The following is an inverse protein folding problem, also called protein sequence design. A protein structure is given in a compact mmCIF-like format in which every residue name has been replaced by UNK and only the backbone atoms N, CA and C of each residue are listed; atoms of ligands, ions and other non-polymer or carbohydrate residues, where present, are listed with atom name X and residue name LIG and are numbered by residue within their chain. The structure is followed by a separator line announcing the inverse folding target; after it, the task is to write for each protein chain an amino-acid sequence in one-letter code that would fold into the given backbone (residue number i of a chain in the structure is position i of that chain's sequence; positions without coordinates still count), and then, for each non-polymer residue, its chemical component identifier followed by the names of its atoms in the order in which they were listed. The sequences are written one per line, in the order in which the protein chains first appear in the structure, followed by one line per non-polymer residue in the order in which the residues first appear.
data_IF_954439140588
#
_entry.id   IF_954439140588
#
_cell.length_a   1.000
_cell.length_b   1.000
_cell.length_c   1.000
_cell.angle_alpha   90.00
_cell.angle_beta   90.00
_cell.angle_gamma   90.00
#
_symmetry.space_group_name_H-M   'P 1'
#
loop_
_entity.id
_entity.type
_entity.pdbx_description
1 polymer ?
#
# COMPACT_ATOMS: atom_id res chain seq x y z
N UNK A 1 -1.17 6.28 26.12
CA UNK A 1 0.04 6.72 25.36
C UNK A 1 0.18 7.91 25.11
N UNK A 2 1.48 9.17 24.96
CA UNK A 2 0.82 10.55 24.54
C UNK A 2 0.45 10.60 22.97
N UNK A 3 -0.11 11.20 22.15
CA UNK A 3 0.01 11.28 20.79
C UNK A 3 1.10 11.97 20.86
N UNK A 4 2.20 11.58 19.82
CA UNK A 4 3.11 12.83 19.55
C UNK A 4 2.57 13.80 18.77
N UNK A 5 2.38 15.46 18.88
CA UNK A 5 1.39 15.54 17.81
C UNK A 5 2.68 16.31 16.52
N UNK A 6 2.50 15.79 15.87
CA UNK A 6 3.37 15.56 14.18
C UNK A 6 3.27 17.51 13.80
N UNK A 7 4.25 17.83 14.15
CA UNK A 7 4.26 19.82 13.56
C UNK A 7 3.61 19.80 12.55
N UNK A 8 2.15 20.42 13.02
CA UNK A 8 1.36 20.87 11.49
C UNK A 8 2.02 21.83 10.65
N UNK A 9 2.78 20.87 9.41
CA UNK A 9 3.40 21.19 8.34
C UNK A 9 2.52 22.26 7.18
N UNK A 10 3.36 23.18 6.59
CA UNK A 10 2.62 24.13 6.22
C UNK A 10 1.63 23.87 4.93
N UNK A 11 0.19 23.72 4.70
CA UNK A 11 -0.37 23.36 3.90
C UNK A 11 0.64 23.58 2.96
N UNK A 12 1.03 24.79 1.95
CA UNK A 12 1.56 25.24 1.10
C UNK A 12 2.75 24.82 0.46
N UNK A 13 3.26 23.76 1.64
CA UNK A 13 4.07 22.71 1.17
C UNK A 13 4.28 21.68 1.04
N UNK A 14 3.34 21.02 1.03
CA UNK A 14 2.70 19.88 1.00
C UNK A 14 2.13 19.19 0.12
N UNK A 15 2.18 18.58 -0.90
CA UNK A 15 1.65 17.89 -2.10
C UNK A 15 0.11 17.54 -2.37
N UNK A 16 -0.70 18.44 -2.92
CA UNK A 16 -1.85 17.96 -2.90
C UNK A 16 -2.27 16.43 -3.26
N UNK A 17 -1.37 16.04 -4.16
CA UNK A 17 -1.54 14.27 -4.56
C UNK A 17 -0.01 14.23 -4.25
N UNK A 18 0.05 12.60 -3.89
CA UNK A 18 1.35 11.72 -4.08
C UNK A 18 0.27 10.20 -5.30
N UNK A 19 1.49 9.75 -5.62
CA UNK A 19 1.03 8.80 -6.38
C UNK A 19 1.98 7.67 -5.91
N UNK A 20 2.29 6.52 -5.70
CA UNK A 20 3.39 5.57 -5.26
C UNK A 20 2.88 4.24 -6.02
N UNK A 21 4.11 3.98 -6.63
CA UNK A 21 4.53 2.44 -7.28
C UNK A 21 5.11 1.63 -6.09
N UNK A 22 4.38 0.59 -5.96
CA UNK A 22 4.56 -0.45 -4.39
C UNK A 22 5.72 -1.65 -5.60
N UNK A 23 6.75 -1.33 -5.59
CA UNK A 23 7.70 -1.99 -6.00
C UNK A 23 8.35 -2.62 -4.95
N UNK A 24 9.31 -4.00 -5.15
CA UNK A 24 9.93 -4.64 -3.92
C UNK A 24 9.63 -5.83 -3.30
N UNK A 25 8.08 -6.25 -3.38
CA UNK A 25 7.52 -6.83 -2.24
C UNK A 25 8.12 -8.15 -2.78
N UNK A 26 8.20 -8.75 -3.45
CA UNK A 26 8.95 -10.14 -4.31
C UNK A 26 9.90 -10.30 -3.63
N UNK A 27 11.22 -9.64 -4.14
CA UNK A 27 12.43 -9.10 -3.74
C UNK A 27 12.66 -8.98 -2.32
N UNK A 28 11.76 -8.49 -1.42
CA UNK A 28 11.90 -8.45 -0.50
C UNK A 28 11.30 -9.73 0.31
N UNK A 29 10.54 -10.66 0.22
CA UNK A 29 10.19 -11.40 0.61
C UNK A 29 11.39 -13.24 0.47
N UNK A 30 11.98 -12.67 -1.07
CA UNK A 30 13.08 -13.47 -1.48
C UNK A 30 14.27 -13.63 -0.51
N UNK A 31 14.58 -12.01 -0.34
CA UNK A 31 15.62 -12.07 0.82
C UNK A 31 15.25 -12.61 1.74
N UNK A 32 14.48 -12.94 2.38
CA UNK A 32 14.05 -13.59 3.58
C UNK A 32 13.63 -15.20 3.58
N UNK A 33 14.08 -15.46 2.07
CA UNK A 33 13.72 -16.96 2.16
C UNK A 33 12.28 -17.51 2.27
N UNK A 34 11.23 -16.42 2.01
CA UNK A 34 9.89 -16.71 1.52
C UNK A 34 9.27 -16.57 0.64
N UNK A 35 8.03 -17.32 0.75
CA UNK A 35 6.98 -17.08 -0.70
C UNK A 35 6.96 -15.62 -0.93
N UNK A 36 6.98 -15.37 -2.47
CA UNK A 36 6.61 -14.12 -2.66
C UNK A 36 5.12 -13.76 -2.47
N UNK A 37 3.80 -14.34 -2.36
CA UNK A 37 2.66 -14.10 -1.24
C UNK A 37 3.23 -13.03 0.08
N UNK A 38 4.05 -13.34 1.02
CA UNK A 38 4.58 -13.11 1.95
C UNK A 38 4.56 -11.75 1.91
N UNK A 39 5.79 -11.67 0.51
CA UNK A 39 6.43 -10.28 0.15
C UNK A 39 4.74 -9.29 0.00
N UNK A 40 3.89 -9.17 -0.35
CA UNK A 40 2.61 -8.72 -0.49
C UNK A 40 1.77 -8.46 0.24
N UNK A 41 1.13 -9.32 1.40
CA UNK A 41 0.73 -8.90 2.65
C UNK A 41 1.84 -8.17 3.45
N UNK A 42 3.06 -7.87 3.32
CA UNK A 42 4.07 -7.09 4.01
C UNK A 42 3.68 -5.73 3.40
N UNK A 43 3.46 -5.33 1.83
CA UNK A 43 2.96 -4.42 0.73
C UNK A 43 1.87 -3.63 1.31
N UNK A 44 1.04 -4.61 1.73
CA UNK A 44 -0.42 -4.34 2.47
C UNK A 44 -0.52 -3.28 3.91
N UNK A 45 0.68 -3.94 4.43
CA UNK A 45 0.91 -3.22 5.99
C UNK A 45 1.61 -1.86 5.43
N UNK A 46 2.56 -1.81 4.78
CA UNK A 46 3.29 -0.85 4.25
C UNK A 46 2.70 0.42 3.45
N UNK A 47 1.28 -0.17 2.54
CA UNK A 47 0.53 1.08 2.05
C UNK A 47 -0.32 1.69 3.60
N UNK A 48 -0.93 0.36 4.22
CA UNK A 48 -1.35 0.97 5.67
C UNK A 48 -0.94 2.05 6.39
N UNK A 49 0.49 1.90 6.72
CA UNK A 49 1.07 2.96 7.26
C UNK A 49 1.36 4.31 6.58
N UNK A 50 1.44 4.39 4.86
CA UNK A 50 1.52 5.65 4.25
C UNK A 50 -0.09 6.45 3.91
N UNK A 51 -1.04 5.40 4.00
CA UNK A 51 -2.53 5.98 3.97
C UNK A 51 -2.73 6.63 5.03
N UNK A 52 -2.37 5.87 6.51
CA UNK A 52 -2.41 7.10 7.65
C UNK A 52 -1.65 8.20 8.02
N UNK A 53 -0.43 8.13 7.20
CA UNK A 53 0.51 9.42 7.45
C UNK A 53 -0.03 10.36 6.82
N UNK A 54 -0.14 10.17 5.29
CA UNK A 54 -0.68 11.00 4.38
C UNK A 54 -2.39 11.72 5.45
N UNK A 55 -3.20 11.14 5.63
CA UNK A 55 -4.12 11.46 6.36
C UNK A 55 -3.76 12.21 7.30
N UNK A 56 -2.81 11.92 8.33
CA UNK A 56 -2.18 12.76 9.32
C UNK A 56 -1.71 14.13 8.80
N UNK A 57 -1.02 14.23 7.97
CA UNK A 57 -0.07 15.47 7.59
C UNK A 57 -1.17 16.02 6.64
N UNK A 58 -2.34 15.42 5.88
CA UNK A 58 -3.26 16.23 4.97
C UNK A 58 -3.09 16.11 3.83
N UNK A 59 -2.12 15.34 2.93
CA UNK A 59 -2.26 14.73 2.02
C UNK A 59 -3.71 14.72 1.55
N UNK A 60 -4.22 15.32 0.23
CA UNK A 60 -5.31 15.19 -0.37
C UNK A 60 -5.51 13.82 -1.35
N UNK A 61 -4.84 13.63 -1.77
CA UNK A 61 -5.33 12.55 -2.92
C UNK A 61 -3.71 11.71 -2.68
N UNK A 62 -4.00 10.32 -2.71
CA UNK A 62 -2.91 9.28 -2.54
C UNK A 62 -3.28 7.97 -3.94
N UNK A 63 -2.48 8.14 -4.62
CA UNK A 63 -3.22 7.17 -6.10
C UNK A 63 -2.03 5.91 -5.64
N UNK A 64 -2.04 4.37 -5.47
CA UNK A 64 -1.43 3.64 -5.15
C UNK A 64 -1.58 2.86 -6.79
N UNK A 65 -0.33 2.50 -7.40
CA UNK A 65 -0.02 1.30 -8.04
C UNK A 65 -0.34 -0.04 -7.94
N UNK A 66 -1.76 -0.58 -7.96
CA UNK A 66 -1.57 -1.89 -7.12
C UNK A 66 -1.59 -3.08 -8.20
N UNK A 67 -1.92 -2.78 -9.51
CA UNK A 67 -1.82 -3.47 -10.61
C UNK A 67 -1.71 -3.28 -11.83
N UNK A 68 -1.30 -3.54 -12.74
CA UNK A 68 -0.70 -3.19 -14.13
C UNK A 68 -1.01 -4.18 -15.03
N UNK A 69 -1.22 -3.57 -16.52
CA UNK A 69 -1.78 -4.35 -17.56
C UNK A 69 -0.44 -5.43 -17.66
N UNK A 70 0.25 -5.15 -17.70
CA UNK A 70 1.45 -6.00 -17.52
C UNK A 70 1.68 -7.01 -16.31
N UNK A 71 1.12 -6.97 -15.39
CA UNK A 71 0.77 -8.46 -14.67
C UNK A 71 -0.06 -9.14 -15.38
N UNK A 72 -0.95 -9.06 -16.15
CA UNK A 72 -1.82 -10.44 -16.56
C UNK A 72 -0.13 -11.57 -17.13
N UNK A 73 0.32 -11.06 -17.63
CA UNK A 73 1.33 -11.92 -17.83
C UNK A 73 2.08 -12.80 -17.17
N UNK A 74 2.05 -12.48 -16.08
CA UNK A 74 2.28 -13.75 -14.82
C UNK A 74 1.50 -14.69 -14.83
N UNK A 75 2.56 -15.75 -14.08
CA UNK A 75 0.99 -17.12 -13.75
C UNK A 75 -0.19 -16.43 -13.46
N UNK A 76 -1.00 -17.43 -13.85
CA UNK A 76 -2.42 -17.07 -13.21
C UNK A 76 -3.17 -17.18 -12.02
N UNK A 77 -1.74 -18.24 -11.18
CA UNK A 77 -2.41 -18.64 -10.07
C UNK A 77 -1.80 -17.57 -9.13
N UNK A 78 -0.41 -16.75 -9.53
CA UNK A 78 -0.46 -15.16 -8.99
C UNK A 78 -0.76 -14.41 -8.99
N UNK A 79 -1.46 -13.96 -9.76
CA UNK A 79 -2.69 -13.38 -10.28
C UNK A 79 -3.78 -13.20 -9.50
N UNK A 80 -4.54 -14.57 -9.03
CA UNK A 80 -5.58 -14.97 -8.71
C UNK A 80 -5.31 -14.56 -7.20
N UNK A 81 -4.20 -14.95 -6.40
CA UNK A 81 -4.06 -14.97 -5.23
C UNK A 81 -3.87 -13.28 -5.20
N UNK A 82 -3.04 -12.13 -6.05
CA UNK A 82 -3.28 -10.77 -6.05
C UNK A 82 -4.64 -10.19 -5.94
N UNK A 83 -5.47 -10.60 -6.66
CA UNK A 83 -6.95 -10.09 -7.02
C UNK A 83 -7.44 -10.57 -5.33
N UNK A 84 -7.24 -12.01 -5.22
CA UNK A 84 -8.30 -11.86 -3.55
C UNK A 84 -8.35 -11.49 -2.51
N UNK A 85 -6.48 -11.19 -2.41
CA UNK A 85 -5.52 -9.87 -1.61
C UNK A 85 -6.40 -8.77 -1.35
N UNK A 86 -6.26 -8.27 -2.90
CA UNK A 86 -7.43 -6.89 -3.50
C UNK A 86 -8.11 -6.55 -2.65
N UNK A 87 -9.07 -8.13 -3.13
CA UNK A 87 -10.39 -7.72 -2.50
C UNK A 87 -10.78 -8.29 -1.39
N UNK A 88 -9.80 -8.78 -0.44
CA UNK A 88 -10.29 -8.88 0.77
C UNK A 88 -9.83 -7.80 1.63
N UNK A 89 -8.84 -7.39 1.41
CA UNK A 89 -8.63 -5.82 1.88
C UNK A 89 -9.36 -4.84 1.49
N UNK A 90 -9.78 -4.17 0.54
CA UNK A 90 -10.82 -3.38 0.43
C UNK A 90 -12.33 -3.91 0.79
N UNK A 91 -12.41 -5.00 1.41
CA UNK A 91 -13.56 -5.57 2.30
C UNK A 91 -13.59 -5.56 3.72
N UNK A 92 -11.90 -5.82 4.16
CA UNK A 92 -11.82 -5.50 5.30
C UNK A 92 -11.80 -3.80 5.81
N UNK A 93 -11.36 -3.32 5.09
CA UNK A 93 -10.84 -1.24 5.13
C UNK A 93 -12.51 -0.70 5.12
N UNK A 94 -13.39 -1.26 4.04
CA UNK A 94 -14.34 -0.48 3.63
C UNK A 94 -15.35 -0.88 5.29
N UNK A 95 -15.23 -1.79 5.77
CA UNK A 95 -15.97 -1.87 7.22
C UNK A 95 -15.23 -1.13 8.43
N UNK A 96 -14.47 -0.74 8.61
CA UNK A 96 -13.32 0.31 8.81
C UNK A 96 -13.28 1.41 9.05
N UNK A 97 -13.93 2.14 8.48
CA UNK A 97 -14.24 3.94 7.71
C UNK A 97 -16.23 3.69 7.90
#
# INVERSE_FOLDING_TARGET
MSKKTIAKRDPSTLPRHVAVVMDGNGRWAQRRFLPRSSGHKFGVDALKKIVRHCAEIGVKHLTVFAFSSENWARPAEEVQTLMDLFVKALQRESAEL
#
